data_IF_668486245611
#
_entry.id   IF_668486245611
#
_cell.length_a   1.000
_cell.length_b   1.000
_cell.length_c   1.000
_cell.angle_alpha   90.00
_cell.angle_beta   90.00
_cell.angle_gamma   90.00
#
_symmetry.space_group_name_H-M   'P 1'
#
loop_
_entity.id
_entity.type
_entity.pdbx_description
1 polymer ?
#
# COMPACT_ATOMS: atom_id res chain seq x y z
N UNK A 1 10.76 7.64 -1.61
CA UNK A 1 11.66 6.81 -0.67
C UNK A 1 11.90 5.76 -1.66
N UNK A 2 11.54 5.53 -3.01
CA UNK A 2 11.67 4.50 -3.48
C UNK A 2 13.31 4.36 -3.93
N UNK A 3 13.74 5.52 -3.59
CA UNK A 3 14.94 5.56 -4.47
C UNK A 3 16.55 4.96 -3.57
N UNK A 4 16.06 3.88 -2.59
CA UNK A 4 17.14 3.03 -1.64
C UNK A 4 18.06 4.06 -1.14
N UNK A 5 19.35 3.64 -0.97
CA UNK A 5 20.26 4.72 -0.21
C UNK A 5 20.42 6.34 -0.28
N UNK A 6 20.38 6.55 -1.51
CA UNK A 6 20.36 8.02 -2.28
C UNK A 6 19.02 8.72 -1.93
N UNK A 7 17.90 8.57 -0.99
CA UNK A 7 16.67 9.30 -1.09
C UNK A 7 17.02 10.70 -0.52
N UNK A 8 17.71 11.08 0.45
CA UNK A 8 18.10 12.19 0.78
C UNK A 8 18.69 13.25 -0.38
N UNK A 9 19.62 12.32 -1.06
CA UNK A 9 19.91 13.69 -2.15
C UNK A 9 19.20 13.70 -3.42
N UNK A 10 18.21 12.75 -3.58
CA UNK A 10 17.18 12.98 -4.44
C UNK A 10 16.19 13.58 -4.43
N UNK A 11 15.85 13.77 -2.48
CA UNK A 11 14.43 14.63 -2.30
C UNK A 11 15.02 16.27 -2.27
N UNK A 12 16.20 16.28 -2.00
CA UNK A 12 16.78 17.37 -2.15
C UNK A 12 17.06 18.63 -3.69
N UNK A 13 17.40 17.43 -4.09
CA UNK A 13 17.89 17.89 -5.72
C UNK A 13 16.20 18.13 -6.61
N UNK A 14 15.35 17.41 -5.69
CA UNK A 14 13.76 17.65 -6.68
C UNK A 14 13.30 19.12 -5.71
N UNK A 15 13.32 18.69 -4.78
CA UNK A 15 13.05 20.44 -4.30
C UNK A 15 13.99 21.36 -4.83
N UNK A 16 15.35 21.78 -5.04
CA UNK A 16 15.63 22.68 -6.11
C UNK A 16 14.96 22.40 -7.02
N UNK A 17 14.64 21.54 -8.16
CA UNK A 17 14.45 21.93 -9.39
C UNK A 17 12.86 21.83 -8.95
N UNK A 18 12.24 21.79 -8.27
CA UNK A 18 10.96 22.10 -7.77
C UNK A 18 10.41 23.65 -7.46
N UNK A 19 11.55 24.05 -6.87
CA UNK A 19 11.41 25.77 -6.42
C UNK A 19 12.04 26.44 -7.58
N UNK A 20 12.53 25.87 -8.60
CA UNK A 20 13.39 26.92 -9.54
C UNK A 20 12.44 26.92 -10.71
N UNK A 21 11.49 25.79 -10.76
CA UNK A 21 10.49 25.73 -11.97
C UNK A 21 9.78 26.52 -11.19
N UNK A 22 9.23 26.22 -10.04
CA UNK A 22 7.60 27.05 -9.68
C UNK A 22 8.23 28.75 -10.01
N UNK A 23 9.43 29.15 -9.18
CA UNK A 23 9.68 30.89 -9.72
C UNK A 23 9.62 31.08 -11.14
N UNK A 24 10.25 29.93 -11.74
CA UNK A 24 9.91 30.25 -13.59
C UNK A 24 8.67 30.36 -13.82
N UNK A 25 7.63 29.64 -13.64
CA UNK A 25 6.38 29.84 -13.73
C UNK A 25 5.79 30.53 -13.46
N UNK A 26 6.60 31.45 -12.50
CA UNK A 26 5.73 32.32 -12.06
C UNK A 26 4.17 32.20 -10.68
N UNK A 27 4.33 31.07 -10.19
CA UNK A 27 3.99 30.44 -8.94
C UNK A 27 3.66 31.41 -7.91
N UNK A 28 2.58 31.86 -7.78
CA UNK A 28 2.51 32.83 -6.39
C UNK A 28 3.17 32.46 -4.93
N UNK A 29 2.25 31.13 -4.75
CA UNK A 29 2.43 30.51 -3.18
C UNK A 29 2.69 28.85 -3.69
N UNK A 30 3.69 28.43 -2.56
CA UNK A 30 3.89 26.59 -2.61
C UNK A 30 2.73 26.82 -1.25
N UNK A 31 2.52 25.44 -1.00
CA UNK A 31 1.99 24.74 0.29
C UNK A 31 3.14 23.92 0.06
N UNK A 32 3.99 23.40 1.06
CA UNK A 32 4.61 21.99 1.40
C UNK A 32 4.18 21.26 2.46
N UNK A 33 3.60 19.80 2.50
CA UNK A 33 3.49 18.73 3.95
C UNK A 33 4.40 18.41 3.78
N UNK A 34 5.34 18.85 5.27
CA UNK A 34 6.82 18.50 5.82
C UNK A 34 5.78 16.98 7.18
N UNK A 35 6.81 16.88 7.90
CA UNK A 35 7.06 16.29 9.16
C UNK A 35 6.85 16.93 10.38
N UNK A 36 6.42 16.40 11.48
CA UNK A 36 6.97 17.16 12.56
C UNK A 36 8.54 16.70 12.65
N UNK A 37 9.27 17.47 13.67
CA UNK A 37 10.59 17.21 13.40
C UNK A 37 10.61 17.47 14.94
N UNK A 38 11.67 16.02 15.81
CA UNK A 38 11.78 16.72 17.29
C UNK A 38 12.76 17.20 17.48
N UNK A 39 13.40 17.93 18.45
CA UNK A 39 14.26 18.68 18.59
C UNK A 39 15.93 17.78 18.42
N UNK A 40 16.25 16.84 18.44
CA UNK A 40 17.14 16.27 17.74
C UNK A 40 16.77 14.58 17.26
N UNK A 41 16.61 15.04 15.47
CA UNK A 41 16.44 14.10 14.57
C UNK A 41 17.48 13.27 14.60
N UNK A 42 17.06 11.95 14.46
CA UNK A 42 18.29 11.06 14.52
C UNK A 42 17.87 10.13 13.46
N UNK A 43 16.51 10.42 12.52
CA UNK A 43 16.34 9.43 11.75
C UNK A 43 16.84 10.21 10.47
N UNK A 44 17.70 9.77 9.65
CA UNK A 44 18.04 10.14 8.13
C UNK A 44 16.55 10.45 7.33
N UNK A 45 15.43 10.07 7.42
CA UNK A 45 14.04 10.87 7.17
C UNK A 45 13.43 11.77 7.59
N UNK A 46 13.71 12.36 8.94
CA UNK A 46 13.36 13.44 9.68
C UNK A 46 14.50 14.37 8.91
N UNK A 47 15.52 13.97 8.95
CA UNK A 47 16.62 15.00 8.57
C UNK A 47 16.44 15.48 7.06
N UNK A 48 16.32 14.52 5.82
CA UNK A 48 15.71 14.68 4.73
C UNK A 48 14.63 15.58 4.55
N UNK A 49 13.54 15.51 5.12
CA UNK A 49 12.37 16.52 5.47
C UNK A 49 12.81 17.59 5.71
N UNK A 50 13.03 17.59 6.97
CA UNK A 50 13.60 19.44 7.46
C UNK A 50 14.46 19.83 6.41
N UNK A 51 15.99 19.39 5.74
CA UNK A 51 16.47 19.90 4.89
C UNK A 51 15.67 19.98 3.53
N UNK A 52 14.69 19.72 3.22
CA UNK A 52 13.26 19.66 2.07
C UNK A 52 12.95 20.88 1.96
N UNK A 53 12.22 21.09 3.54
CA UNK A 53 11.49 22.18 3.36
C UNK A 53 12.62 23.44 3.70
N UNK A 54 13.30 23.66 4.27
CA UNK A 54 14.01 24.48 4.41
C UNK A 54 14.96 24.89 2.32
N UNK A 55 15.13 24.17 2.30
CA UNK A 55 15.75 24.26 0.66
C UNK A 55 13.77 25.23 -0.36
N UNK A 56 13.00 24.72 0.27
CA UNK A 56 12.22 25.38 -0.78
C UNK A 56 12.01 26.69 0.19
N UNK A 57 11.60 26.91 1.26
CA UNK A 57 11.39 27.96 1.82
C UNK A 57 12.61 29.12 1.55
N UNK A 58 13.93 28.66 1.09
CA UNK A 58 14.75 29.51 0.47
C UNK A 58 14.60 29.72 -1.01
N UNK A 59 13.67 29.00 -1.86
CA UNK A 59 13.43 29.83 -2.93
C UNK A 59 12.77 31.18 -2.93
N UNK A 60 12.57 31.26 -4.41
CA UNK A 60 12.10 32.63 -4.83
C UNK A 60 10.68 32.74 -4.13
N UNK A 61 9.88 31.61 -4.32
CA UNK A 61 8.32 31.58 -4.09
C UNK A 61 8.27 31.29 -2.77
N UNK A 62 7.13 32.51 -2.13
CA UNK A 62 7.00 32.33 -0.76
C UNK A 62 5.77 30.94 -0.11
N UNK A 63 6.88 29.88 0.68
CA UNK A 63 6.59 28.03 1.00
C UNK A 63 5.59 28.28 2.18
N UNK A 64 4.61 28.02 1.98
CA UNK A 64 3.39 27.73 3.64
C UNK A 64 4.35 26.00 4.14
N UNK A 65 4.37 25.93 4.80
CA UNK A 65 4.58 24.55 5.96
C UNK A 65 3.69 24.21 6.34
N UNK A 66 3.35 23.10 6.39
CA UNK A 66 2.36 22.15 7.11
C UNK A 66 3.24 21.16 7.34
N UNK A 67 3.62 20.72 9.15
CA UNK A 67 4.19 20.03 9.44
C UNK A 67 3.50 19.01 10.40
N UNK A 68 2.79 17.48 10.08
CA UNK A 68 1.86 16.61 10.41
C UNK A 68 2.99 15.44 10.79
N UNK A 69 2.16 14.67 12.08
CA UNK A 69 3.34 13.61 12.80
C UNK A 69 2.45 12.44 11.75
N UNK A 70 1.98 11.73 13.15
CA UNK A 70 0.70 10.46 12.39
C UNK A 70 -0.45 11.18 11.85
N UNK A 71 -0.48 10.59 10.36
CA UNK A 71 -1.75 10.91 9.80
C UNK A 71 -2.19 9.81 9.41
N UNK A 72 -3.97 9.43 10.21
CA UNK A 72 -5.04 9.01 10.17
C UNK A 72 -5.56 8.52 9.22
N UNK A 73 -5.61 7.62 8.09
CA UNK A 73 -6.33 7.36 7.14
C UNK A 73 -5.82 6.64 6.29
N UNK A 74 -6.27 6.23 4.92
CA UNK A 74 -6.09 5.11 3.52
C UNK A 74 -5.36 5.90 2.81
N UNK A 75 -4.17 5.14 2.64
CA UNK A 75 -2.75 5.35 2.28
C UNK A 75 -1.67 5.89 2.98
N UNK A 76 -2.37 6.19 4.40
CA UNK A 76 -0.89 6.83 5.25
C UNK A 76 -0.18 5.29 5.85
N UNK A 77 1.42 5.64 5.63
CA UNK A 77 2.41 4.54 6.26
C UNK A 77 2.23 3.70 7.30
N UNK A 78 2.29 4.96 8.44
CA UNK A 78 1.84 4.96 9.90
C UNK A 78 0.47 4.24 10.30
N UNK A 79 -0.90 4.65 9.54
CA UNK A 79 -1.83 3.94 9.93
C UNK A 79 -1.79 2.63 9.49
N UNK A 80 -1.52 2.08 8.10
CA UNK A 80 -1.25 1.26 7.07
C UNK A 80 -0.67 -0.11 8.81
N UNK A 81 0.30 0.49 8.99
CA UNK A 81 1.46 -0.60 10.19
C UNK A 81 0.25 -1.06 10.91
N UNK A 82 0.09 -0.26 11.80
CA UNK A 82 -0.87 0.21 13.10
C UNK A 82 -1.72 -1.10 12.87
N UNK A 83 -2.65 -1.19 11.40
CA UNK A 83 -3.99 -1.73 11.18
C UNK A 83 -3.41 -3.22 11.20
N UNK A 84 -2.43 -3.06 10.24
CA UNK A 84 -2.02 -4.26 10.05
C UNK A 84 -1.42 -5.37 10.77
N UNK A 85 -0.75 -4.44 12.08
CA UNK A 85 -0.21 -5.41 13.18
C UNK A 85 -1.26 -6.02 14.02
N UNK A 86 -2.33 -4.88 14.05
CA UNK A 86 -3.01 -5.42 15.07
C UNK A 86 -4.61 -6.33 14.54
N UNK A 87 -4.12 -6.35 12.93
CA UNK A 87 -5.49 -7.74 12.12
C UNK A 87 -4.48 -8.80 12.14
N UNK A 88 -3.35 -9.22 12.18
CA UNK A 88 -2.43 -9.96 12.04
C UNK A 88 -1.91 -10.46 13.28
N UNK A 89 -1.72 -10.25 13.97
CA UNK A 89 -0.57 -11.10 15.29
C UNK A 89 -1.32 -11.09 16.57
N UNK A 90 -2.14 -11.72 16.95
CA UNK A 90 -2.71 -12.09 18.42
C UNK A 90 -1.30 -11.58 19.49
N UNK A 91 -0.34 -12.34 19.66
CA UNK A 91 0.68 -11.36 20.21
C UNK A 91 1.90 -10.72 19.61
N UNK A 92 2.04 -9.55 20.36
CA UNK A 92 2.94 -8.22 20.10
C UNK A 92 4.24 -7.87 20.55
N UNK A 93 5.34 -8.45 20.92
CA UNK A 93 7.16 -8.02 21.18
C UNK A 93 6.94 -6.42 20.51
N UNK A 94 6.87 -6.03 21.20
CA UNK A 94 7.34 -4.64 21.19
C UNK A 94 8.07 -3.90 21.56
N UNK A 95 9.41 -2.72 21.21
CA UNK A 95 10.12 -2.33 21.94
C UNK A 95 9.76 -1.03 22.43
N UNK A 96 10.85 -0.34 23.48
CA UNK A 96 9.95 0.57 24.19
C UNK A 96 9.46 1.76 23.38
N UNK A 97 9.75 2.34 22.55
CA UNK A 97 9.23 3.00 21.32
C UNK A 97 7.50 2.99 21.57
N UNK A 98 6.66 2.29 21.52
CA UNK A 98 5.36 1.80 21.73
C UNK A 98 5.05 2.78 22.73
N UNK A 99 5.77 3.55 23.84
CA UNK A 99 5.77 4.27 24.69
C UNK A 99 5.69 5.69 24.04
N UNK A 100 5.91 6.17 22.64
CA UNK A 100 6.57 7.39 22.83
C UNK A 100 4.94 7.87 22.46
N UNK A 101 4.96 9.10 22.62
CA UNK A 101 3.59 9.97 22.30
C UNK A 101 3.55 10.60 21.21
N UNK A 102 2.70 10.60 20.28
CA UNK A 102 2.32 11.70 18.84
C UNK A 102 0.84 12.20 19.21
N UNK A 103 0.77 13.27 17.98
CA UNK A 103 -0.97 13.84 18.46
C UNK A 103 -0.97 13.41 16.51
N UNK A 104 -2.24 12.64 16.78
CA UNK A 104 -2.12 11.63 15.22
C UNK A 104 -3.65 12.66 14.88
N UNK A 105 -3.72 12.92 13.37
CA UNK A 105 -4.45 13.73 12.86
C UNK A 105 -5.31 12.95 11.76
N UNK A 106 -6.36 13.67 11.77
CA UNK A 106 -7.34 12.78 10.64
C UNK A 106 -6.75 13.25 8.83
N UNK A 107 -6.60 12.38 8.21
CA UNK A 107 -6.60 13.07 7.04
C UNK A 107 -7.44 14.26 6.22
N UNK A 108 -9.12 13.89 6.53
CA UNK A 108 -9.71 14.90 6.07
C UNK A 108 -9.54 16.55 6.68
N UNK A 109 -9.14 16.46 8.23
CA UNK A 109 -8.56 17.44 8.69
C UNK A 109 -7.72 18.10 8.13
N UNK A 110 -6.49 17.29 7.56
CA UNK A 110 -5.04 17.87 7.21
C UNK A 110 -5.65 18.30 6.31
N UNK A 111 -6.26 17.60 5.23
CA UNK A 111 -6.52 18.04 4.28
C UNK A 111 -7.56 19.60 4.01
N UNK A 112 -8.67 19.71 4.95
CA UNK A 112 -8.90 21.31 5.11
C UNK A 112 -7.71 22.19 5.65
N UNK A 113 -6.73 21.90 6.54
CA UNK A 113 -5.82 22.63 7.06
C UNK A 113 -4.94 23.16 5.73
N UNK A 114 -4.22 21.91 5.05
CA UNK A 114 -3.46 21.99 3.62
C UNK A 114 -4.31 23.21 2.54
N UNK A 115 -6.18 22.92 2.41
CA UNK A 115 -6.83 23.94 1.26
C UNK A 115 -6.73 25.17 1.76
N UNK A 116 -7.10 25.05 3.26
CA UNK A 116 -7.68 26.31 4.17
C UNK A 116 -5.77 27.32 3.91
N UNK A 117 -5.12 26.80 4.42
CA UNK A 117 -3.56 27.57 3.92
C UNK A 117 -3.04 28.23 2.51
N UNK A 118 -3.66 27.01 1.58
CA UNK A 118 -3.74 27.46 0.08
C UNK A 118 -4.23 28.80 -0.33
N UNK A 119 -4.97 29.36 0.53
CA UNK A 119 -6.87 30.13 0.24
C UNK A 119 -5.85 31.23 1.03
N UNK A 120 -5.05 31.42 2.03
CA UNK A 120 -4.48 32.41 2.90
C UNK A 120 -3.32 33.76 2.70
N UNK A 121 -3.69 34.55 2.14
CA UNK A 121 -2.43 35.10 2.03
C UNK A 121 -1.58 35.91 3.41
N UNK A 122 -1.87 35.42 4.36
CA UNK A 122 -1.88 35.65 5.71
C UNK A 122 -0.27 34.42 6.00
N UNK A 123 -0.81 33.51 5.51
CA UNK A 123 -0.15 32.03 5.95
C UNK A 123 1.32 31.73 4.88
N UNK A 124 1.17 32.34 4.14
CA UNK A 124 2.13 32.70 3.14
C UNK A 124 3.58 33.07 3.82
N UNK A 125 4.43 32.03 3.75
CA UNK A 125 5.55 31.86 4.17
C UNK A 125 6.29 31.74 5.78
N UNK A 126 5.12 30.96 6.33
CA UNK A 126 4.57 30.46 7.42
C UNK A 126 5.19 29.18 7.53
N UNK A 127 5.07 28.46 9.04
CA UNK A 127 5.44 26.94 9.24
C UNK A 127 4.40 26.96 10.12
N UNK A 128 3.41 25.71 10.25
CA UNK A 128 2.64 25.17 10.76
C UNK A 128 2.52 24.11 11.47
N UNK A 129 2.61 23.59 12.39
CA UNK A 129 2.26 22.24 12.85
C UNK A 129 0.98 21.93 13.05
N UNK A 130 0.42 20.67 12.70
CA UNK A 130 -0.59 20.32 12.66
C UNK A 130 -1.20 18.49 13.66
N UNK A 131 -1.57 18.53 14.96
CA UNK A 131 -1.76 17.66 15.12
C UNK A 131 -3.81 17.49 15.12
N UNK A 132 -4.46 16.13 15.66
CA UNK A 132 -5.56 15.96 16.39
C UNK A 132 -5.51 16.84 17.83
N UNK A 133 -7.23 16.23 18.48
CA UNK A 133 -7.27 16.92 19.55
C UNK A 133 -6.84 15.98 20.58
N UNK A 134 -5.78 14.58 20.20
CA UNK A 134 -5.51 13.72 21.62
C UNK A 134 -4.02 13.50 20.93
N UNK A 135 -3.57 13.45 22.34
CA UNK A 135 -1.66 13.02 22.72
C UNK A 135 -2.17 11.78 23.15
N UNK A 136 -1.10 10.60 22.41
CA UNK A 136 -1.27 9.13 22.36
C UNK A 136 0.00 8.31 22.41
N UNK A 137 -0.01 7.22 22.78
CA UNK A 137 0.74 6.65 22.67
C UNK A 137 0.89 5.69 21.64
N UNK A 138 1.34 4.98 20.92
CA UNK A 138 1.24 3.73 19.97
C UNK A 138 0.79 2.86 20.53
N UNK A 139 1.20 2.22 21.59
CA UNK A 139 0.48 1.45 22.57
C UNK A 139 -1.32 1.84 22.32
N UNK A 140 -1.75 2.96 22.98
CA UNK A 140 -3.23 3.55 22.94
C UNK A 140 -3.92 3.87 21.46
N UNK A 141 -2.53 3.92 20.85
CA UNK A 141 -3.42 3.64 19.00
C UNK A 141 -3.82 2.38 18.77
N UNK A 142 -2.84 1.57 18.96
CA UNK A 142 -2.69 0.25 18.88
C UNK A 142 -4.22 -0.65 19.58
N UNK A 143 -4.05 -0.05 20.90
CA UNK A 143 -5.41 -0.61 21.83
C UNK A 143 -7.04 -0.23 21.09
N UNK A 144 -6.50 0.94 20.89
CA UNK A 144 -8.18 2.09 20.64
C UNK A 144 -8.47 1.09 18.81
N UNK A 145 -7.43 1.11 18.03
CA UNK A 145 -8.04 0.42 16.79
C UNK A 145 -8.19 -0.70 17.11
N UNK A 146 -7.63 -1.68 18.00
CA UNK A 146 -8.35 -3.20 18.79
C UNK A 146 -9.53 -3.21 18.59
N UNK A 147 -9.73 -2.22 19.40
CA UNK A 147 -11.51 -2.15 20.42
C UNK A 147 -12.58 -1.53 19.13
N UNK A 148 -12.08 -0.95 18.42
CA UNK A 148 -12.89 -0.66 17.27
C UNK A 148 -13.07 -1.97 16.11
N UNK A 149 -12.01 -2.08 15.77
CA UNK A 149 -12.14 -4.20 15.07
C UNK A 149 -12.93 -5.15 16.01
N UNK A 150 -12.60 -5.15 17.10
CA UNK A 150 -13.29 -6.05 18.26
C UNK A 150 -12.32 -7.32 18.15
N UNK A 151 -10.94 -6.69 17.81
CA UNK A 151 -9.58 -7.41 17.71
C UNK A 151 -8.77 -7.16 19.39
N UNK A 152 -8.72 -8.42 20.04
CA UNK A 152 -7.88 -9.02 21.30
C UNK A 152 -6.54 -9.58 20.89
N UNK A 153 -5.61 -8.85 21.25
CA UNK A 153 -3.69 -9.00 21.00
C UNK A 153 -3.43 -8.82 21.94
N UNK A 154 -2.26 -9.15 22.74
CA UNK A 154 -1.39 -8.72 23.82
C UNK A 154 0.25 -8.61 23.60
N UNK A 155 0.07 -7.24 24.37
CA UNK A 155 1.53 -6.52 24.07
C UNK A 155 2.59 -7.05 24.67
N UNK A 156 3.80 -7.19 24.54
CA UNK A 156 4.78 -7.98 25.47
C UNK A 156 5.90 -6.73 25.15
N UNK A 157 5.70 -5.75 25.83
CA UNK A 157 6.80 -4.86 25.62
C UNK A 157 8.37 -5.42 26.24
N UNK A 158 9.59 -5.18 25.36
CA UNK A 158 10.60 -5.78 25.73
C UNK A 158 11.48 -4.44 25.89
N UNK A 159 12.70 -4.34 26.66
CA UNK A 159 13.62 -3.66 26.62
C UNK A 159 14.98 -3.74 25.77
N UNK A 160 15.12 -4.59 25.18
CA UNK A 160 16.07 -5.15 24.56
C UNK A 160 16.24 -5.04 22.59
N UNK A 161 14.81 -5.17 22.39
CA UNK A 161 14.64 -4.94 20.84
C UNK A 161 15.49 -3.89 20.14
N UNK A 162 16.39 -3.78 19.30
CA UNK A 162 17.02 -2.94 18.76
C UNK A 162 15.76 -2.81 17.60
N UNK A 163 15.94 -0.96 17.29
CA UNK A 163 14.78 -0.85 15.72
C UNK A 163 15.49 -1.89 14.76
N UNK A 164 17.12 -2.04 14.30
CA UNK A 164 16.84 -2.95 13.10
C UNK A 164 16.02 -4.49 13.63
N UNK A 165 16.13 -4.70 14.58
CA UNK A 165 15.70 -6.20 14.53
C UNK A 165 14.15 -6.42 14.67
N UNK A 166 13.36 -4.88 15.02
CA UNK A 166 12.18 -4.33 14.69
C UNK A 166 11.35 -4.43 13.08
N UNK A 167 12.18 -4.14 11.91
CA UNK A 167 12.24 -3.77 11.38
C UNK A 167 11.97 -4.99 10.51
N UNK A 168 12.82 -6.19 10.31
CA UNK A 168 12.55 -7.56 9.79
C UNK A 168 11.22 -8.59 10.03
N UNK A 169 10.96 -8.73 10.92
CA UNK A 169 9.54 -8.96 11.90
C UNK A 169 8.33 -8.19 10.69
N UNK A 170 8.21 -6.84 10.76
CA UNK A 170 7.40 -6.21 10.21
C UNK A 170 7.38 -6.27 8.76
N UNK A 171 8.10 -6.56 8.49
CA UNK A 171 8.32 -7.29 6.81
C UNK A 171 7.03 -8.29 6.52
N UNK A 172 7.13 -9.35 7.73
CA UNK A 172 6.12 -10.71 7.75
C UNK A 172 4.76 -9.99 7.86
N UNK A 173 4.73 -8.78 8.43
CA UNK A 173 3.26 -8.74 8.98
C UNK A 173 2.62 -7.28 7.86
N UNK A 174 3.54 -6.62 7.56
CA UNK A 174 2.72 -5.09 7.19
C UNK A 174 2.80 -5.90 5.39
N UNK A 175 1.91 -4.59 4.71
CA UNK A 175 2.01 -4.56 3.15
C UNK A 175 2.97 -3.48 3.10
N UNK A 176 3.61 -2.70 4.25
CA UNK A 176 4.23 -1.47 3.65
C UNK A 176 5.87 -1.57 3.59
N UNK A 177 6.31 -0.91 2.50
CA UNK A 177 8.07 -1.55 2.23
C UNK A 177 8.53 -1.05 3.41
N UNK A 178 9.35 -2.49 3.76
CA UNK A 178 10.71 -2.20 4.69
C UNK A 178 11.64 -1.24 5.03
N UNK A 179 12.17 -0.47 3.56
CA UNK A 179 12.54 1.10 3.65
C UNK A 179 11.68 1.74 4.21
N UNK A 180 10.34 2.24 4.45
CA UNK A 180 9.60 3.24 4.95
C UNK A 180 9.29 2.91 6.12
N UNK A 181 9.10 1.55 6.42
CA UNK A 181 9.00 0.98 7.75
C UNK A 181 9.74 0.82 8.69
N UNK A 182 10.57 1.10 8.19
CA UNK A 182 12.45 1.34 8.69
C UNK A 182 12.50 2.61 9.42
N UNK A 183 12.37 3.59 8.41
CA UNK A 183 12.49 5.38 8.45
C UNK A 183 11.62 5.51 9.36
N UNK A 184 9.93 5.03 9.29
CA UNK A 184 9.41 5.42 10.52
C UNK A 184 9.46 4.83 11.72
N UNK A 185 9.89 3.82 12.09
CA UNK A 185 10.22 3.37 13.33
C UNK A 185 11.40 4.31 13.86
N UNK A 186 12.47 4.23 12.96
CA UNK A 186 13.46 5.16 13.62
C UNK A 186 13.42 6.48 13.71
N UNK A 187 12.18 7.22 13.56
CA UNK A 187 11.58 8.80 14.11
C UNK A 187 10.40 8.64 15.41
N UNK A 188 10.36 7.04 15.68
CA UNK A 188 9.32 6.78 16.73
C UNK A 188 9.92 6.63 17.88
N UNK A 189 11.45 6.97 18.28
CA UNK A 189 11.74 6.26 19.08
C UNK A 189 11.80 7.99 20.13
N UNK A 190 11.36 8.80 19.88
CA UNK A 190 11.07 9.93 20.55
C UNK A 190 9.41 10.57 20.59
N UNK A 191 9.15 11.02 21.29
CA UNK A 191 7.61 11.78 21.43
C UNK A 191 7.72 13.17 20.21
N UNK A 192 6.71 13.12 19.40
CA UNK A 192 6.15 13.59 18.27
C UNK A 192 4.87 14.46 18.27
N UNK A 193 4.95 15.81 19.20
CA UNK A 193 3.91 16.04 19.90
C UNK A 193 3.77 17.39 19.24
N UNK A 194 2.13 18.34 18.18
CA UNK A 194 2.23 18.93 17.44
C UNK A 194 1.94 20.13 18.43
N UNK A 195 2.70 21.67 18.49
CA UNK A 195 2.22 22.87 18.73
C UNK A 195 1.46 23.46 17.16
N UNK A 196 0.26 23.30 17.57
CA UNK A 196 -0.76 23.38 16.63
C UNK A 196 -1.60 24.62 17.30
N UNK A 197 -1.47 25.42 17.84
CA UNK A 197 -2.33 26.88 18.71
C UNK A 197 -2.27 27.82 17.32
N UNK A 198 -1.00 28.00 16.69
CA UNK A 198 -1.51 29.18 15.59
C UNK A 198 -1.87 28.65 14.57
N UNK A 199 -1.96 27.38 13.78
CA UNK A 199 -3.21 26.69 13.54
C UNK A 199 -4.04 26.97 13.35
N UNK A 200 -4.80 26.51 14.48
CA UNK A 200 -6.20 26.06 15.04
C UNK A 200 -6.92 27.86 15.48
N UNK A 201 -5.72 29.29 15.63
CA UNK A 201 -5.92 30.24 15.78
C UNK A 201 -6.63 30.50 14.30
N UNK A 202 -5.69 30.03 13.54
CA UNK A 202 -5.76 30.92 11.84
C UNK A 202 -6.55 30.30 11.25
N UNK A 203 -6.94 28.90 11.19
CA UNK A 203 -7.80 27.57 10.82
C UNK A 203 -8.74 27.05 11.87
N UNK A 204 -10.06 27.67 12.46
CA UNK A 204 -10.91 27.20 13.45
C UNK A 204 -11.44 26.27 13.09
N UNK A 205 -10.70 24.66 13.18
CA UNK A 205 -11.52 23.24 12.78
C UNK A 205 -12.20 22.78 14.01
N UNK A 206 -12.86 21.84 13.26
CA UNK A 206 -13.57 21.13 14.80
C UNK A 206 -12.86 19.60 13.97
N UNK A 207 -11.68 19.32 14.89
CA UNK A 207 -10.59 18.22 14.70
C UNK A 207 -11.65 16.45 15.57
N UNK A 208 -11.31 15.46 14.40
CA UNK A 208 -11.91 14.52 14.71
C UNK A 208 -10.77 13.59 15.96
N UNK A 209 -11.22 13.10 16.32
CA UNK A 209 -10.66 12.00 17.65
C UNK A 209 -10.07 11.11 16.81
N UNK A 210 -8.85 10.13 17.48
CA UNK A 210 -8.50 8.89 16.69
C UNK A 210 -9.48 8.01 16.85
N UNK A 211 -10.14 7.95 17.56
CA UNK A 211 -11.44 6.65 17.38
C UNK A 211 -12.33 7.60 15.76
N UNK A 212 -12.58 8.32 15.64
CA UNK A 212 -13.31 9.20 14.75
C UNK A 212 -12.61 9.05 13.03
N UNK A 213 -11.46 9.50 13.31
CA UNK A 213 -10.32 8.81 12.77
C UNK A 213 -10.41 7.69 11.55
N UNK A 214 -10.21 6.40 12.34
CA UNK A 214 -10.09 5.58 12.11
C UNK A 214 -11.22 4.84 11.58
N UNK A 215 -12.81 5.45 11.79
CA UNK A 215 -13.59 5.17 11.75
C UNK A 215 -14.40 5.38 10.24
N UNK A 216 -14.23 6.63 10.33
CA UNK A 216 -13.96 7.02 8.78
C UNK A 216 -12.64 6.55 7.97
N UNK A 217 -12.01 6.32 8.16
CA UNK A 217 -10.64 5.57 7.31
C UNK A 217 -11.06 4.08 6.93
N UNK A 218 -11.69 3.48 7.87
CA UNK A 218 -12.39 1.92 7.61
C UNK A 218 -13.70 2.21 6.54
N UNK A 219 -14.45 2.78 7.05
CA UNK A 219 -15.93 3.18 6.20
C UNK A 219 -15.41 3.55 4.58
N UNK A 220 -14.32 4.33 4.52
CA UNK A 220 -14.08 4.95 3.21
C UNK A 220 -13.11 3.61 2.57
N UNK A 221 -12.74 2.70 3.23
CA UNK A 221 -12.21 1.67 3.09
C UNK A 221 -13.21 0.41 2.47
N UNK A 222 -14.40 0.57 2.77
CA UNK A 222 -15.59 -0.42 2.81
C UNK A 222 -16.21 0.30 1.62
N UNK A 223 -16.73 1.30 1.29
CA UNK A 223 -16.93 1.82 0.41
C UNK A 223 -16.41 2.21 -1.18
N UNK A 224 -15.25 1.26 -1.28
CA UNK A 224 -13.83 1.39 -1.50
C UNK A 224 -13.75 3.25 -2.81
N UNK A 225 -14.00 4.24 -1.60
CA UNK A 225 -13.92 5.78 -2.08
C UNK A 225 -12.58 6.17 -2.08
N UNK A 226 -11.64 5.30 -1.61
CA UNK A 226 -10.06 5.30 -1.23
C UNK A 226 -9.27 5.38 -2.50
N UNK A 227 -8.91 6.72 -2.77
CA UNK A 227 -8.15 6.83 -4.44
C UNK A 227 -6.72 7.28 -4.41
N UNK A 228 -6.29 6.64 -3.17
CA UNK A 228 -4.93 6.90 -3.13
C UNK A 228 -4.52 5.32 -2.04
N UNK A 229 -3.79 4.40 -2.93
CA UNK A 229 -3.04 3.37 -2.16
C UNK A 229 -1.24 3.21 -2.06
N UNK A 230 -1.00 2.51 -0.81
CA UNK A 230 0.37 2.29 -1.15
C UNK A 230 0.65 1.08 -1.98
N UNK A 231 1.29 1.63 -3.65
CA UNK A 231 1.70 0.69 -4.49
C UNK A 231 3.14 0.54 -4.00
N UNK A 232 3.54 -0.67 -3.39
CA UNK A 232 5.67 -0.68 -3.09
C UNK A 232 5.46 -1.27 -4.91
N UNK A 233 6.56 -0.19 -5.03
CA UNK A 233 7.56 -0.51 -6.05
C UNK A 233 6.77 0.43 -7.40
N UNK A 234 6.38 1.75 -7.64
CA UNK A 234 5.61 1.90 -8.72
C UNK A 234 6.93 2.02 -9.78
N UNK A 235 8.47 2.13 -9.46
CA UNK A 235 9.34 1.74 -10.21
C UNK A 235 9.23 0.40 -11.26
N UNK A 236 8.31 0.09 -10.62
CA UNK A 236 8.49 -2.04 -11.55
C UNK A 236 7.36 -1.79 -12.88
N UNK A 237 6.16 -0.91 -12.03
CA UNK A 237 5.21 -0.66 -12.92
C UNK A 237 5.80 0.08 -14.06
N UNK A 238 7.05 1.24 -14.00
CA UNK A 238 7.25 1.96 -15.23
C UNK A 238 8.20 1.07 -16.04
N UNK A 239 9.09 0.35 -15.43
CA UNK A 239 9.68 -0.71 -16.18
C UNK A 239 9.08 -1.94 -17.07
N UNK A 240 7.78 -2.10 -16.76
CA UNK A 240 7.01 -2.92 -17.73
C UNK A 240 6.62 -2.60 -18.86
N UNK A 241 7.40 -3.74 -19.72
CA UNK A 241 7.02 -3.23 -21.31
C UNK A 241 6.08 -4.91 -21.54
N UNK A 242 4.89 -4.04 -22.19
CA UNK A 242 4.02 -5.59 -22.74
C UNK A 242 4.79 -6.37 -23.80
N UNK A 243 5.94 -5.53 -24.17
CA UNK A 243 6.09 -6.37 -25.61
C UNK A 243 7.24 -7.29 -24.90
N UNK A 244 7.94 -7.35 -23.93
CA UNK A 244 8.53 -8.41 -22.78
C UNK A 244 7.55 -9.57 -22.71
N UNK A 245 6.60 -9.78 -22.79
CA UNK A 245 5.82 -10.70 -22.99
C UNK A 245 5.61 -11.94 -24.17
N UNK A 246 6.39 -11.04 -25.42
CA UNK A 246 6.53 -11.55 -26.93
C UNK A 246 7.53 -12.72 -26.48
N UNK A 247 8.94 -12.60 -25.63
CA UNK A 247 9.58 -13.13 -25.92
C UNK A 247 9.72 -14.26 -24.40
N UNK A 248 8.46 -14.19 -23.12
CA UNK A 248 8.32 -15.22 -22.09
C UNK A 248 7.89 -16.45 -22.68
N UNK A 249 8.73 -17.16 -21.70
CA UNK A 249 8.06 -18.78 -21.64
C UNK A 249 6.53 -18.40 -21.35
N UNK A 250 5.44 -19.18 -22.19
CA UNK A 250 4.00 -19.05 -21.74
C UNK A 250 3.46 -21.13 -20.99
N UNK A 251 2.91 -20.32 -20.10
CA UNK A 251 1.54 -21.50 -19.71
C UNK A 251 0.28 -21.19 -19.33
N UNK A 252 -0.79 -21.78 -19.51
CA UNK A 252 -1.90 -20.96 -19.38
C UNK A 252 -3.05 -22.38 -19.45
N UNK A 253 -4.45 -21.75 -19.22
CA UNK A 253 -5.75 -21.89 -19.49
C UNK A 253 -6.92 -21.44 -20.14
N UNK A 254 -7.82 -21.86 -20.79
CA UNK A 254 -8.41 -21.53 -21.11
C UNK A 254 -10.38 -22.00 -20.58
N UNK A 255 -11.53 -21.29 -20.70
CA UNK A 255 -12.92 -21.97 -20.24
C UNK A 255 -13.59 -20.93 -20.64
N UNK A 256 -14.29 -21.58 -21.47
CA UNK A 256 -15.44 -21.43 -22.48
C UNK A 256 -16.84 -21.49 -21.42
N UNK A 257 -18.05 -20.35 -21.53
CA UNK A 257 -19.17 -20.16 -20.28
C UNK A 257 -19.68 -19.49 -21.08
N UNK A 258 -21.20 -19.82 -20.25
CA UNK A 258 -22.65 -18.76 -20.82
C UNK A 258 -22.76 -17.59 -19.96
N UNK A 259 -21.78 -17.37 -18.76
CA UNK A 259 -21.90 -16.28 -17.71
C UNK A 259 -21.81 -14.88 -18.32
N UNK A 260 -22.11 -14.13 -18.11
CA UNK A 260 -21.63 -12.71 -18.19
C UNK A 260 -20.25 -11.93 -18.27
N UNK A 261 -19.81 -10.89 -19.14
CA UNK A 261 -18.37 -10.91 -19.10
C UNK A 261 -18.53 -9.70 -17.18
N UNK A 262 -19.58 -9.32 -17.25
CA UNK A 262 -19.55 -8.60 -15.53
C UNK A 262 -19.57 -9.80 -14.52
N UNK A 263 -20.00 -11.21 -14.50
CA UNK A 263 -19.99 -12.19 -13.82
C UNK A 263 -18.87 -12.68 -14.03
N UNK A 264 -17.76 -12.79 -14.57
CA UNK A 264 -16.71 -13.69 -14.92
C UNK A 264 -15.41 -12.27 -14.44
N UNK A 265 -15.62 -10.96 -14.26
CA UNK A 265 -14.82 -9.86 -13.79
C UNK A 265 -15.03 -10.27 -12.75
N UNK A 266 -16.55 -9.97 -12.08
CA UNK A 266 -16.36 -10.12 -10.38
C UNK A 266 -15.77 -11.16 -10.26
N UNK A 267 -15.44 -12.14 -10.36
CA UNK A 267 -15.15 -13.51 -10.36
C UNK A 267 -13.03 -13.23 -10.02
N UNK A 268 -13.13 -13.12 -11.46
CA UNK A 268 -11.25 -12.70 -11.73
C UNK A 268 -10.77 -11.05 -10.87
N UNK A 269 -11.49 -10.27 -10.53
CA UNK A 269 -11.35 -9.24 -9.56
C UNK A 269 -11.69 -10.30 -8.01
N UNK A 270 -12.11 -10.87 -7.76
CA UNK A 270 -12.07 -11.56 -6.28
C UNK A 270 -10.89 -12.78 -6.46
N UNK A 271 -9.67 -12.68 -6.93
CA UNK A 271 -8.76 -13.80 -7.34
C UNK A 271 -7.67 -13.64 -6.36
N UNK A 272 -7.62 -14.17 -5.55
CA UNK A 272 -6.21 -14.50 -4.02
C UNK A 272 -7.13 -13.87 -2.78
N UNK A 273 -6.48 -13.91 -1.92
CA UNK A 273 -6.99 -12.87 -0.35
C UNK A 273 -7.96 -13.69 0.29
N UNK A 274 -9.37 -14.31 0.69
CA UNK A 274 -9.89 -15.16 1.08
C UNK A 274 -10.54 -16.05 0.51
N UNK A 275 -10.88 -15.77 -1.05
CA UNK A 275 -11.38 -16.34 -2.06
C UNK A 275 -10.66 -17.47 -2.73
N UNK A 276 -8.84 -17.33 -2.08
CA UNK A 276 -8.01 -17.97 -2.23
C UNK A 276 -7.89 -18.26 -4.10
N UNK A 277 -7.17 -19.30 -4.73
CA UNK A 277 -7.11 -19.44 -6.12
C UNK A 277 -7.94 -19.91 -6.90
N UNK A 278 -9.10 -20.20 -6.68
CA UNK A 278 -10.01 -21.24 -6.87
C UNK A 278 -10.26 -22.79 -7.46
N UNK A 279 -8.63 -22.94 -7.43
CA UNK A 279 -8.16 -24.44 -7.77
C UNK A 279 -6.80 -24.48 -7.30
N UNK A 280 -7.05 -26.10 -6.58
CA UNK A 280 -5.40 -26.32 -5.73
C UNK A 280 -4.83 -25.56 -5.07
N UNK A 281 -5.07 -24.75 -3.96
CA UNK A 281 -4.78 -24.09 -3.25
C UNK A 281 -3.96 -24.48 -1.94
N UNK A 282 -3.76 -25.28 -1.78
CA UNK A 282 -2.56 -26.62 -1.31
C UNK A 282 -1.05 -26.32 -2.10
N UNK A 283 -1.50 -26.12 -3.53
CA UNK A 283 -0.21 -25.84 -3.88
C UNK A 283 0.46 -24.73 -3.81
N UNK A 284 -0.71 -23.56 -4.28
CA UNK A 284 0.00 -21.88 -4.02
C UNK A 284 0.50 -21.83 -2.66
N UNK A 285 -0.29 -22.43 -1.33
CA UNK A 285 0.45 -22.62 0.25
C UNK A 285 1.25 -22.94 0.09
N UNK A 286 2.03 -23.92 -0.89
CA UNK A 286 3.08 -25.02 -0.76
C UNK A 286 4.25 -23.54 -1.39
N UNK A 287 3.82 -23.15 -2.17
CA UNK A 287 4.80 -22.03 -3.20
C UNK A 287 4.88 -20.53 -2.27
N UNK A 288 3.66 -20.52 -1.31
CA UNK A 288 4.17 -19.08 -0.58
C UNK A 288 5.08 -19.58 0.31
N UNK A 289 5.13 -20.73 0.73
CA UNK A 289 5.90 -21.34 1.84
C UNK A 289 7.44 -21.19 1.58
N UNK A 290 7.72 -22.11 0.12
CA UNK A 290 8.66 -21.37 -0.53
C UNK A 290 9.24 -19.91 -0.77
N UNK A 291 8.38 -19.29 -1.76
CA UNK A 291 9.02 -17.74 -1.67
C UNK A 291 9.66 -17.66 0.04
N UNK A 292 8.05 -17.54 1.17
CA UNK A 292 9.05 -17.20 2.13
C UNK A 292 10.02 -17.89 3.01
N UNK A 293 10.81 -19.32 3.30
CA UNK A 293 12.47 -19.63 2.82
C UNK A 293 12.95 -18.51 1.84
N UNK A 294 12.57 -18.50 0.86
CA UNK A 294 13.75 -17.73 -0.15
C UNK A 294 13.67 -16.11 0.13
N UNK A 295 13.39 -15.57 1.75
CA UNK A 295 13.23 -14.29 1.61
C UNK A 295 12.46 -13.65 0.90
N UNK A 296 11.29 -13.85 0.36
CA UNK A 296 10.48 -13.04 -0.35
C UNK A 296 9.31 -12.57 0.33
N UNK A 297 8.87 -11.85 -0.45
CA UNK A 297 7.43 -11.25 0.37
C UNK A 297 6.79 -11.89 1.53
N UNK A 298 6.11 -11.14 2.29
CA UNK A 298 5.41 -11.80 3.26
C UNK A 298 4.28 -12.78 3.12
N UNK A 299 4.18 -13.56 4.24
CA UNK A 299 3.38 -15.12 4.19
C UNK A 299 1.77 -14.16 3.91
N UNK A 300 1.56 -13.46 5.04
CA UNK A 300 0.43 -12.74 5.45
C UNK A 300 -0.04 -11.59 4.53
N UNK A 301 0.54 -11.05 3.34
CA UNK A 301 0.16 -9.61 2.53
C UNK A 301 -1.16 -10.35 1.99
N UNK A 302 -2.38 -9.87 2.67
CA UNK A 302 -4.07 -10.13 2.54
C UNK A 302 -4.43 -8.89 1.62
N UNK A 303 -5.08 -9.20 0.55
CA UNK A 303 -5.70 -8.29 -0.52
C UNK A 303 -6.59 -7.03 0.49
N UNK A 304 -6.71 -5.64 -0.10
CA UNK A 304 -7.05 -5.06 0.92
C UNK A 304 -8.28 -4.96 0.87
N UNK A 305 -8.92 -4.66 -0.54
CA UNK A 305 -10.76 -5.31 -0.35
C UNK A 305 -11.14 -6.26 -1.19
N UNK A 306 -12.27 -6.88 -0.29
CA UNK A 306 -12.29 -8.10 -0.82
C UNK A 306 -13.09 -8.43 -2.06
N UNK A 307 -13.51 -7.51 -2.98
CA UNK A 307 -14.20 -7.79 -4.19
C UNK A 307 -13.97 -7.11 -5.32
N UNK A 308 -12.66 -6.49 -5.21
CA UNK A 308 -11.94 -4.94 -5.78
C UNK A 308 -10.77 -5.37 -6.07
N UNK A 309 -9.97 -4.67 -7.41
CA UNK A 309 -8.27 -4.78 -7.62
C UNK A 309 -8.14 -3.71 -8.44
N UNK A 310 -7.32 -2.83 -8.01
CA UNK A 310 -6.82 -1.72 -8.51
C UNK A 310 -5.46 -1.50 -9.21
N UNK A 311 -5.02 -0.81 -10.12
CA UNK A 311 -3.22 -0.78 -10.40
C UNK A 311 -2.75 -0.85 -8.96
N UNK A 312 -2.06 -1.15 -8.56
CA UNK A 312 -0.85 -0.85 -7.87
C UNK A 312 -1.21 -1.78 -6.37
N UNK A 313 -1.93 -2.52 -6.55
CA UNK A 313 -2.55 -3.11 -4.94
C UNK A 313 -1.71 -4.70 -5.33
N UNK A 314 -1.47 -5.21 -4.30
CA UNK A 314 -0.78 -5.94 -3.81
C UNK A 314 -1.73 -7.21 -3.33
N UNK A 315 -1.60 -8.33 -3.98
CA UNK A 315 -2.89 -9.47 -3.48
C UNK A 315 -1.57 -10.73 -3.44
N UNK A 316 -1.66 -10.96 -2.20
CA UNK A 316 -0.72 -12.39 -1.76
C UNK A 316 1.20 -11.82 -2.32
N UNK A 317 1.21 -12.17 -3.64
CA UNK A 317 2.73 -12.18 -3.97
C UNK A 317 2.68 -12.01 -5.30
N UNK A 318 1.33 -11.31 -6.08
CA UNK A 318 1.32 -10.58 -7.20
C UNK A 318 1.01 -8.80 -6.80
N UNK A 319 1.53 -8.25 -7.38
CA UNK A 319 0.98 -6.66 -7.93
C UNK A 319 -0.04 -6.40 -9.41
N UNK A 320 -0.83 -5.68 -8.75
CA UNK A 320 -1.73 -5.47 -9.70
C UNK A 320 -1.29 -4.66 -10.93
N UNK A 321 -1.25 -4.61 -12.19
CA UNK A 321 0.15 -3.77 -12.88
C UNK A 321 -1.47 -3.05 -14.39
N UNK A 322 -2.68 -3.79 -14.45
CA UNK A 322 -3.12 -2.85 -15.41
C UNK A 322 -4.60 -3.92 -14.92
N UNK A 323 -5.74 -2.72 -15.15
CA UNK A 323 -7.17 -3.70 -14.61
C UNK A 323 -7.85 -2.58 -15.78
N UNK A 324 -8.51 -3.61 -16.79
CA UNK A 324 -9.79 -2.96 -17.48
C UNK A 324 -10.54 -3.41 -17.58
N UNK A 325 -11.62 -2.80 -17.00
CA UNK A 325 -12.93 -3.25 -16.38
C UNK A 325 -13.29 -4.24 -17.74
N UNK A 326 -14.41 -5.67 -17.37
CA UNK A 326 -14.55 -6.65 -17.84
C UNK A 326 -13.94 -6.94 -19.22
N UNK A 327 -13.09 -6.75 -18.95
CA UNK A 327 -11.31 -7.28 -20.71
C UNK A 327 -10.50 -7.50 -20.00
N UNK A 328 -9.30 -7.37 -18.64
CA UNK A 328 -8.02 -7.51 -18.57
C UNK A 328 -7.67 -7.55 -17.52
N UNK A 329 -7.05 -8.18 -16.73
CA UNK A 329 -6.21 -8.31 -15.40
C UNK A 329 -4.89 -8.66 -15.74
N UNK A 330 -4.01 -7.86 -14.82
CA UNK A 330 -2.83 -8.24 -15.31
C UNK A 330 -1.99 -8.11 -13.88
N UNK A 331 -1.22 -8.79 -13.83
CA UNK A 331 -0.45 -9.31 -12.02
C UNK A 331 0.70 -10.02 -12.48
N UNK A 332 1.38 -8.45 -11.46
CA UNK A 332 3.20 -8.63 -11.59
C UNK A 332 3.50 -9.75 -10.51
N UNK A 333 4.27 -10.80 -10.70
CA UNK A 333 4.94 -11.58 -9.78
C UNK A 333 5.60 -11.00 -8.91
N UNK A 334 5.42 -10.80 -7.61
CA UNK A 334 6.83 -10.30 -6.79
C UNK A 334 7.02 -11.15 -5.93
N UNK A 335 6.82 -12.76 -6.17
CA UNK A 335 7.76 -14.19 -5.65
C UNK A 335 9.13 -13.84 -5.90
N UNK A 336 10.06 -14.24 -5.23
CA UNK A 336 11.61 -14.77 -5.19
C UNK A 336 11.38 -15.72 -6.08
N UNK A 337 12.41 -15.76 -7.43
CA UNK A 337 12.92 -16.75 -8.38
C UNK A 337 13.49 -16.42 -9.32
N UNK A 338 14.04 -17.60 -9.77
CA UNK A 338 15.42 -17.35 -10.63
C UNK A 338 14.68 -16.94 -12.67
N UNK A 339 13.91 -15.90 -12.07
CA UNK A 339 12.94 -14.84 -13.55
C UNK A 339 11.71 -14.25 -12.90
N UNK A 340 11.32 -13.33 -13.74
CA UNK A 340 9.95 -12.52 -13.73
C UNK A 340 8.99 -13.17 -14.30
N UNK A 341 8.07 -13.04 -13.82
CA UNK A 341 6.57 -13.95 -14.06
C UNK A 341 5.43 -12.63 -14.22
N UNK A 342 4.61 -12.74 -14.95
CA UNK A 342 3.20 -12.22 -15.23
C UNK A 342 2.10 -13.03 -15.21
N UNK A 343 0.66 -12.97 -14.55
CA UNK A 343 -0.31 -13.25 -14.82
C UNK A 343 -0.87 -12.69 -15.60
N UNK A 344 -2.07 -12.92 -16.45
CA UNK A 344 -2.86 -12.22 -17.17
C UNK A 344 -4.29 -12.84 -17.30
N UNK A 345 -5.64 -12.30 -16.84
CA UNK A 345 -6.50 -12.44 -17.16
C UNK A 345 -7.36 -12.41 -18.65
N UNK A 346 -7.83 -12.75 -19.48
CA UNK A 346 -8.51 -12.04 -20.55
C UNK A 346 -9.98 -12.85 -20.39
N UNK A 347 -10.88 -11.89 -20.87
CA UNK A 347 -12.13 -12.16 -20.86
C UNK A 347 -12.21 -11.61 -23.21
N UNK A 348 -12.71 -12.75 -23.43
CA UNK A 348 -13.09 -12.46 -24.62
C UNK A 348 -14.47 -13.02 -24.84
N UNK A 349 -15.42 -12.11 -26.35
CA UNK A 349 -16.82 -13.26 -26.94
C UNK A 349 -16.11 -14.07 -28.11
N UNK A 350 -16.80 -14.48 -27.99
CA UNK A 350 -16.33 -15.83 -29.10
C UNK A 350 -18.05 -16.26 -29.65
N UNK A 351 -18.78 -15.44 -30.13
CA UNK A 351 -20.48 -15.91 -30.80
C UNK A 351 -21.15 -15.45 -29.30
N UNK A 352 -22.42 -16.82 -29.02
CA UNK A 352 -22.53 -16.67 -27.65
C UNK A 352 -22.07 -16.71 -26.44
N UNK A 353 -20.66 -17.07 -26.63
CA UNK A 353 -20.34 -17.68 -25.32
C UNK A 353 -19.24 -16.22 -25.02
N UNK A 354 -18.74 -16.80 -23.93
CA UNK A 354 -17.81 -15.67 -23.38
C UNK A 354 -16.54 -16.60 -23.16
N UNK A 355 -14.71 -16.15 -23.36
CA UNK A 355 -14.03 -17.20 -23.36
C UNK A 355 -12.90 -16.67 -22.03
N UNK A 356 -12.75 -17.12 -20.81
CA UNK A 356 -11.75 -16.69 -19.91
C UNK A 356 -10.44 -17.37 -20.48
N UNK A 357 -9.06 -16.45 -20.27
CA UNK A 357 -7.75 -17.09 -20.75
C UNK A 357 -6.79 -16.77 -19.82
N UNK A 358 -6.46 -17.51 -18.89
CA UNK A 358 -5.44 -17.00 -18.20
C UNK A 358 -3.74 -17.40 -18.11
N UNK A 359 -3.20 -16.48 -18.56
CA UNK A 359 -1.84 -16.59 -19.26
C UNK A 359 -0.69 -16.42 -18.09
N UNK A 360 0.28 -17.10 -18.06
CA UNK A 360 1.36 -16.68 -16.99
C UNK A 360 2.77 -16.61 -18.39
N UNK A 361 3.39 -15.18 -18.19
CA UNK A 361 4.17 -15.16 -18.79
C UNK A 361 5.64 -15.24 -17.69
N UNK A 362 6.41 -16.29 -18.48
CA UNK A 362 7.82 -16.28 -17.71
C UNK A 362 8.58 -15.59 -18.43
N UNK A 363 9.54 -14.71 -17.79
CA UNK A 363 10.97 -14.15 -18.39
C UNK A 363 12.41 -15.21 -17.77
N UNK A 364 12.93 -15.93 -17.74
CA UNK A 364 14.07 -17.26 -17.24
C UNK A 364 14.83 -15.87 -17.25
N UNK A 365 15.94 -15.79 -15.77
CA UNK A 365 16.64 -15.06 -15.53
C UNK A 365 17.85 -16.72 -15.77
N UNK A 366 18.29 -16.51 -16.82
CA UNK A 366 19.40 -17.90 -17.05
C UNK A 366 18.88 -19.20 -16.88
N UNK A 367 20.52 -20.18 -17.00
CA UNK A 367 19.67 -21.68 -17.15
C UNK A 367 18.90 -22.12 -15.99
N UNK A 368 19.23 -21.55 -14.46
CA UNK A 368 18.45 -21.79 -13.62
C UNK A 368 17.11 -21.50 -13.65
N UNK A 369 16.51 -20.20 -14.41
CA UNK A 369 15.25 -19.82 -14.83
C UNK A 369 14.70 -20.59 -15.69
N UNK A 370 14.86 -21.31 -16.70
CA UNK A 370 15.00 -22.65 -17.14
C UNK A 370 14.81 -23.44 -16.83
N UNK A 371 15.56 -24.52 -15.99
CA UNK A 371 15.42 -25.22 -15.37
C UNK A 371 14.04 -25.53 -14.51
N UNK A 372 13.96 -24.33 -13.91
CA UNK A 372 12.96 -24.21 -13.17
C UNK A 372 11.37 -23.71 -13.61
N UNK A 373 11.37 -22.78 -15.30
CA UNK A 373 9.84 -23.26 -15.42
C UNK A 373 10.29 -24.77 -16.25
N UNK A 374 10.83 -25.57 -16.75
CA UNK A 374 10.44 -26.53 -17.47
C UNK A 374 10.01 -27.48 -16.53
N UNK A 375 10.77 -27.69 -15.48
CA UNK A 375 9.89 -28.77 -14.40
C UNK A 375 9.09 -28.46 -14.05
N UNK A 376 8.27 -27.21 -13.69
CA UNK A 376 6.82 -26.81 -13.30
C UNK A 376 6.00 -26.50 -14.50
N UNK A 377 6.25 -27.11 -15.54
CA UNK A 377 5.19 -26.69 -16.74
C UNK A 377 4.35 -27.88 -16.54
N UNK A 378 4.30 -29.05 -16.33
CA UNK A 378 2.86 -29.76 -15.66
C UNK A 378 2.20 -29.21 -15.23
N UNK A 379 2.40 -28.86 -14.12
CA UNK A 379 2.07 -28.21 -12.52
C UNK A 379 1.10 -26.61 -13.09
N UNK A 380 1.94 -25.97 -14.24
CA UNK A 380 1.41 -24.72 -14.30
C UNK A 380 -0.07 -24.77 -15.75
N UNK A 381 0.19 -26.51 -16.22
CA UNK A 381 -0.76 -26.55 -17.11
C UNK A 381 -2.00 -27.35 -16.47
N UNK A 382 -1.69 -28.01 -15.34
CA UNK A 382 -2.88 -28.43 -14.53
C UNK A 382 -3.52 -27.17 -13.94
N UNK A 383 -2.70 -26.27 -12.76
CA UNK A 383 -3.14 -25.45 -12.50
C UNK A 383 -4.43 -23.93 -13.11
N UNK A 384 -3.62 -23.97 -14.10
CA UNK A 384 -4.13 -22.72 -15.07
C UNK A 384 -6.08 -22.91 -15.80
N UNK A 385 -5.92 -24.29 -16.44
CA UNK A 385 -7.00 -25.05 -16.84
C UNK A 385 -8.10 -25.28 -15.78
N UNK A 386 -7.56 -26.02 -14.26
CA UNK A 386 -8.61 -25.77 -13.25
C UNK A 386 -9.15 -24.29 -12.61
N UNK A 387 -8.17 -23.80 -12.91
CA UNK A 387 -8.61 -22.46 -12.41
C UNK A 387 -9.19 -21.61 -12.77
N UNK A 388 -9.26 -21.12 -14.14
CA UNK A 388 -10.17 -20.64 -15.39
C UNK A 388 -11.41 -21.55 -15.21
N UNK A 389 -11.05 -22.89 -15.26
CA UNK A 389 -12.55 -24.03 -15.01
C UNK A 389 -13.31 -23.72 -13.83
N UNK A 390 -12.60 -23.40 -12.95
CA UNK A 390 -13.65 -23.22 -11.64
C UNK A 390 -13.90 -21.54 -11.58
N UNK A 391 -13.14 -20.62 -12.04
CA UNK A 391 -13.75 -19.61 -12.22
C UNK A 391 -15.44 -19.07 -13.00
N UNK A 392 -14.99 -19.62 -13.96
CA UNK A 392 -15.86 -19.84 -14.72
C UNK A 392 -17.37 -20.69 -14.39
N UNK A 393 -17.05 -21.72 -13.98
CA UNK A 393 -18.56 -22.44 -13.29
C UNK A 393 -18.93 -21.44 -11.89
N UNK A 394 -17.99 -20.55 -11.18
CA UNK A 394 -18.91 -20.20 -10.12
C UNK A 394 -19.70 -18.65 -10.37
N UNK A 395 -18.98 -18.20 -11.89
CA UNK A 395 -19.32 -17.32 -12.07
C UNK A 395 -20.91 -17.63 -12.92
N UNK A 396 -20.98 -18.41 -13.60
CA UNK A 396 -22.41 -19.22 -13.78
C UNK A 396 -23.16 -19.45 -12.69
N UNK A 397 -23.06 -20.23 -11.77
CA UNK A 397 -23.49 -20.15 -10.40
C UNK A 397 -24.19 -19.02 -9.81
N UNK A 398 -23.09 -18.05 -9.65
CA UNK A 398 -23.68 -16.72 -8.79
C UNK A 398 -24.45 -15.99 -9.91
N UNK A 399 -25.03 -16.21 -11.00
CA UNK A 399 -25.49 -15.45 -11.59
C UNK A 399 -26.62 -16.12 -11.66
N UNK A 400 -26.88 -17.76 -11.85
CA UNK A 400 -28.14 -18.20 -11.61
C UNK A 400 -28.32 -17.83 -10.34
N UNK A 401 -28.02 -17.96 -9.40
CA UNK A 401 -28.64 -17.93 -7.95
C UNK A 401 -29.15 -16.32 -7.25
N UNK A 402 -28.76 -15.01 -8.63
CA UNK A 402 -28.90 -13.73 -8.68
C UNK A 402 -30.45 -13.51 -9.46
N UNK A 403 -30.82 -14.72 -10.59
CA UNK A 403 -31.54 -14.54 -11.53
C UNK A 403 -32.97 -15.17 -10.65
N UNK A 404 -32.69 -16.05 -9.64
CA UNK A 404 -33.43 -16.71 -9.18
C UNK A 404 -34.31 -15.97 -8.05
N UNK A 405 -33.83 -15.10 -7.44
CA UNK A 405 -34.03 -14.17 -6.41
C UNK A 405 -34.93 -12.79 -6.61
N UNK A 406 -34.87 -12.50 -7.93
CA UNK A 406 -35.49 -11.12 -8.83
C UNK A 406 -36.60 -11.27 -9.29
#
# INVERSE_FOLDING_TARGET
MAAGSDFARLDIEAAKNFAAAAAEAGVKRVVYLGGLIPADPRSAHLKSRAETGDVLRHGAVPVTEIRAGMIVGPGSAAYEIIRDLVNYLPIMITPRWVQSRSTPIALANLLDYLVGVARMPEAAGKIYDVGGPETLTYEQLMRQYGDIKEKRFWLLSLPVLTPRLSSYWLKLVTAVPTNIARALIDGLEHDVIADDEAIRELIPLKLMTFRESVEAALDAEQNNTVSAHWAEGSIVCRNFHPEYAYYAKRAGGTATTEASKEALWRQVMAFGGAEGYYYADYLWFLRRLINWFAGGPSFYRRRRHPRELRVGDVVDAWRVIAAEPDRRLTLLMEMRGPGSGVLEFEIDEEGEHRVLRATAYWHPAGPAGLIYWYSLLPVHAFLFRGMTSAIAKRAERNEGEATCVS
#
